data_IF_390594250618
#
_entry.id   IF_390594250618
#
_cell.length_a   1.000
_cell.length_b   1.000
_cell.length_c   1.000
_cell.angle_alpha   90.00
_cell.angle_beta   90.00
_cell.angle_gamma   90.00
#
_symmetry.space_group_name_H-M   'P 1'
#
loop_
_entity.id
_entity.type
_entity.pdbx_description
1 polymer ?
#
# COMPACT_ATOMS: atom_id res chain seq x y z
N UNK A 1 -28.86 -15.86 -6.32
CA UNK A 1 -28.41 -16.45 -5.08
C UNK A 1 -27.79 -15.37 -4.39
N UNK A 2 -28.37 -15.29 -3.44
CA UNK A 2 -27.97 -14.24 -2.40
C UNK A 2 -26.72 -13.46 -1.62
N UNK A 3 -26.60 -12.33 -1.35
CA UNK A 3 -25.03 -12.17 -1.27
C UNK A 3 -24.61 -13.14 0.49
N UNK A 4 -25.09 -13.02 1.02
CA UNK A 4 -25.24 -14.09 2.33
C UNK A 4 -24.60 -15.40 1.93
N UNK A 5 -25.22 -16.23 1.01
CA UNK A 5 -24.74 -17.88 0.41
C UNK A 5 -23.35 -17.64 -0.29
N UNK A 6 -23.27 -16.37 -0.36
CA UNK A 6 -21.85 -16.05 -1.23
C UNK A 6 -20.88 -15.57 -0.36
N UNK A 7 -20.96 -15.11 0.66
CA UNK A 7 -20.12 -15.20 1.72
C UNK A 7 -19.78 -16.28 2.66
N UNK A 8 -20.85 -17.02 2.74
CA UNK A 8 -20.94 -18.44 3.81
C UNK A 8 -20.19 -19.51 3.21
N UNK A 9 -20.07 -19.65 1.88
CA UNK A 9 -19.60 -20.36 0.31
C UNK A 9 -17.82 -20.34 0.45
N UNK A 10 -17.62 -18.64 0.53
CA UNK A 10 -16.26 -18.15 0.76
C UNK A 10 -15.62 -18.67 2.18
N UNK A 11 -16.54 -18.63 3.46
CA UNK A 11 -16.10 -18.79 4.53
C UNK A 11 -15.59 -20.23 4.58
N UNK A 12 -15.78 -20.67 3.84
CA UNK A 12 -16.04 -22.45 4.19
C UNK A 12 -14.86 -23.00 3.03
N UNK A 13 -14.51 -22.62 2.36
CA UNK A 13 -13.04 -22.67 1.28
C UNK A 13 -12.21 -22.77 2.08
N UNK A 14 -11.32 -23.89 1.93
CA UNK A 14 -9.94 -24.23 2.04
C UNK A 14 -8.89 -23.39 1.26
N UNK A 15 -8.47 -22.67 1.75
CA UNK A 15 -6.86 -22.28 1.18
C UNK A 15 -5.56 -22.47 1.71
N UNK A 16 -4.56 -22.03 0.60
CA UNK A 16 -3.24 -22.27 1.09
C UNK A 16 -2.75 -21.21 1.86
N UNK A 17 -1.92 -21.65 3.15
CA UNK A 17 -1.07 -20.70 3.87
C UNK A 17 0.10 -21.33 4.46
N UNK A 18 0.98 -20.92 3.71
CA UNK A 18 2.55 -21.60 4.00
C UNK A 18 2.31 -22.65 3.66
N UNK A 19 2.74 -23.37 4.97
CA UNK A 19 2.55 -25.65 4.74
C UNK A 19 1.26 -25.95 5.45
N UNK A 20 0.18 -24.88 5.88
CA UNK A 20 -1.59 -25.58 6.28
C UNK A 20 -2.58 -25.13 5.53
N UNK A 21 -3.15 -25.75 5.45
CA UNK A 21 -4.77 -25.24 4.85
C UNK A 21 -5.54 -24.84 5.99
N UNK A 22 -6.04 -23.81 5.33
CA UNK A 22 -6.73 -22.77 6.03
C UNK A 22 -8.11 -22.50 5.98
N UNK A 23 -9.13 -22.06 6.22
CA UNK A 23 -10.45 -21.40 5.86
C UNK A 23 -10.39 -20.07 5.38
N UNK A 24 -10.60 -19.39 4.15
CA UNK A 24 -10.30 -18.12 3.29
C UNK A 24 -10.59 -16.96 4.40
N UNK A 25 -11.58 -17.06 5.15
CA UNK A 25 -12.09 -16.05 6.32
C UNK A 25 -10.88 -16.01 7.40
N UNK A 26 -10.16 -17.20 7.66
CA UNK A 26 -9.22 -17.28 8.87
C UNK A 26 -8.17 -16.85 8.30
N UNK A 27 -7.69 -16.71 6.81
CA UNK A 27 -6.04 -16.85 6.24
C UNK A 27 -6.33 -14.95 6.25
N UNK A 28 -7.33 -14.30 5.57
CA UNK A 28 -7.48 -12.86 5.81
C UNK A 28 -7.14 -12.31 7.08
N UNK A 29 -7.70 -12.97 8.26
CA UNK A 29 -6.69 -12.67 9.61
C UNK A 29 -5.86 -12.81 9.82
N UNK A 30 -5.03 -13.48 9.49
CA UNK A 30 -3.88 -14.61 9.54
C UNK A 30 -2.85 -13.35 9.38
N UNK A 31 -3.17 -13.29 7.87
CA UNK A 31 -2.36 -12.30 6.85
C UNK A 31 -2.11 -10.66 7.53
N UNK A 32 -3.27 -10.46 7.92
CA UNK A 32 -3.34 -8.97 8.47
C UNK A 32 -2.86 -8.80 9.62
N UNK A 33 -2.86 -10.09 10.61
CA UNK A 33 -2.35 -10.15 11.99
C UNK A 33 -0.28 -10.19 11.67
N UNK A 34 -0.10 -11.01 10.63
CA UNK A 34 1.31 -10.67 10.64
C UNK A 34 1.44 -9.56 10.12
N UNK A 35 1.05 -8.92 9.13
CA UNK A 35 1.59 -7.32 8.55
C UNK A 35 1.63 -6.35 9.71
N UNK A 36 0.24 -6.42 10.74
CA UNK A 36 1.03 -6.03 12.03
C UNK A 36 1.82 -5.94 13.03
N UNK A 37 2.08 -7.28 13.07
CA UNK A 37 3.23 -7.52 13.73
C UNK A 37 4.81 -6.95 12.88
N UNK A 38 4.77 -6.88 11.82
CA UNK A 38 6.26 -6.54 10.97
C UNK A 38 5.96 -5.29 11.14
N UNK A 39 4.60 -4.29 10.84
CA UNK A 39 4.85 -3.14 9.85
C UNK A 39 5.67 -1.96 10.73
N UNK A 40 6.06 -2.15 11.90
CA UNK A 40 6.97 -0.97 12.74
C UNK A 40 8.71 -1.61 11.88
N UNK A 41 8.74 -2.55 11.41
CA UNK A 41 10.25 -3.06 11.07
C UNK A 41 10.11 -3.19 9.59
N UNK A 42 9.15 -3.30 8.75
CA UNK A 42 9.06 -3.72 7.55
C UNK A 42 10.34 -2.76 6.70
N UNK A 43 10.40 -1.64 6.66
CA UNK A 43 12.05 -1.39 6.18
C UNK A 43 12.99 -1.54 6.45
N UNK A 44 13.19 -1.69 7.47
CA UNK A 44 14.76 -2.27 8.29
C UNK A 44 14.71 -3.78 7.70
N UNK A 45 13.69 -4.29 7.85
CA UNK A 45 13.76 -5.86 7.07
C UNK A 45 14.44 -6.04 5.43
N UNK A 46 13.17 -5.04 4.99
CA UNK A 46 13.58 -4.70 3.28
C UNK A 46 15.23 -4.35 3.47
N UNK A 47 15.80 -3.60 4.31
CA UNK A 47 17.36 -2.79 4.07
C UNK A 47 17.76 -3.63 4.36
N UNK A 48 17.85 -4.93 5.22
CA UNK A 48 18.79 -5.94 5.27
C UNK A 48 19.07 -7.31 4.57
N UNK A 49 17.55 -7.70 4.19
CA UNK A 49 17.16 -8.68 2.86
C UNK A 49 17.64 -8.04 1.88
N UNK A 50 17.72 -7.07 1.06
CA UNK A 50 17.93 -6.68 0.03
C UNK A 50 19.56 -5.95 0.19
N UNK A 51 20.32 -5.61 1.03
CA UNK A 51 21.27 -5.25 1.06
C UNK A 51 21.53 -3.76 1.04
N UNK A 52 20.28 -2.98 0.64
CA UNK A 52 19.77 -1.55 -0.17
C UNK A 52 19.23 -1.65 -0.87
N UNK A 53 19.48 -2.39 -1.95
CA UNK A 53 18.92 -2.64 -3.36
C UNK A 53 17.88 -1.80 -3.78
N UNK A 54 16.49 -2.31 -2.95
CA UNK A 54 15.38 -1.85 -3.16
C UNK A 54 15.44 -0.50 -3.38
N UNK A 55 16.16 0.17 -2.49
CA UNK A 55 16.15 1.71 -2.72
C UNK A 55 16.54 2.56 -3.90
N UNK A 56 17.20 1.79 -4.28
CA UNK A 56 17.54 2.05 -6.02
C UNK A 56 16.42 1.86 -7.13
N UNK A 57 15.96 0.62 -7.01
CA UNK A 57 14.45 -0.03 -7.79
C UNK A 57 13.60 1.31 -7.59
N UNK A 58 13.26 1.64 -6.45
CA UNK A 58 11.96 2.60 -6.27
C UNK A 58 12.56 3.65 -6.23
N UNK A 59 13.80 4.53 -6.40
CA UNK A 59 14.46 5.56 -6.96
C UNK A 59 14.24 5.44 -8.81
N UNK A 60 14.72 4.53 -9.10
CA UNK A 60 14.89 3.99 -10.37
C UNK A 60 13.05 4.25 -10.73
N UNK A 61 11.79 3.32 -10.06
CA UNK A 61 10.60 3.13 -10.70
C UNK A 61 10.24 4.58 -10.34
N UNK A 62 10.05 5.78 -9.31
CA UNK A 62 10.02 7.03 -9.48
C UNK A 62 10.43 7.81 -11.00
N UNK A 63 11.37 7.50 -10.99
CA UNK A 63 12.18 8.19 -12.07
C UNK A 63 11.44 7.76 -13.67
N UNK A 64 11.49 6.47 -13.77
CA UNK A 64 10.33 6.06 -15.01
C UNK A 64 9.05 6.88 -14.74
N UNK A 65 8.43 6.89 -14.18
CA UNK A 65 7.07 7.51 -13.69
C UNK A 65 6.84 8.65 -14.18
N UNK A 66 7.76 9.57 -14.78
CA UNK A 66 8.12 10.78 -15.04
C UNK A 66 7.59 11.83 -14.34
N UNK A 67 7.12 11.48 -13.43
CA UNK A 67 6.29 12.54 -12.52
C UNK A 67 6.87 14.29 -12.36
N UNK A 68 5.56 14.46 -12.72
CA UNK A 68 5.89 16.28 -12.87
C UNK A 68 5.30 16.80 -12.13
N UNK A 69 5.49 17.90 -11.32
CA UNK A 69 5.06 19.00 -10.59
C UNK A 69 3.25 19.33 -10.64
N UNK A 70 2.43 19.22 -9.90
CA UNK A 70 0.57 19.51 -10.49
C UNK A 70 0.24 18.18 -10.80
N UNK A 71 0.76 17.32 -10.84
CA UNK A 71 0.54 15.74 -11.31
C UNK A 71 -0.64 14.71 -9.72
N UNK A 72 -1.08 13.98 -9.76
CA UNK A 72 -2.27 13.45 -9.13
C UNK A 72 -1.41 11.77 -9.03
N UNK A 73 -0.88 11.71 -7.92
CA UNK A 73 -0.23 10.13 -7.73
C UNK A 73 -1.01 9.40 -7.12
N UNK A 74 -1.57 8.06 -7.33
CA UNK A 74 -2.21 7.10 -6.19
C UNK A 74 -0.89 6.07 -6.20
N UNK A 75 -0.60 5.76 -4.52
CA UNK A 75 0.32 4.58 -4.74
C UNK A 75 -0.67 3.66 -3.76
N UNK A 76 -0.19 2.58 -4.38
CA UNK A 76 -1.49 1.31 -4.33
C UNK A 76 -1.05 0.46 -3.89
N UNK A 77 -1.14 0.19 -3.05
CA UNK A 77 -0.57 -0.75 -1.66
C UNK A 77 0.56 -0.51 -1.24
N UNK A 78 0.89 1.22 -1.03
CA UNK A 78 1.67 1.79 -0.71
C UNK A 78 2.51 1.83 0.79
N UNK A 79 2.01 1.01 1.77
CA UNK A 79 1.76 0.43 3.59
C UNK A 79 2.75 1.54 3.74
N UNK A 80 4.31 1.41 4.38
CA UNK A 80 4.26 2.73 4.64
C UNK A 80 4.99 4.37 4.28
N UNK A 81 4.66 3.98 2.78
CA UNK A 81 4.78 5.04 2.13
C UNK A 81 5.97 5.65 1.57
N UNK A 82 6.83 4.68 1.33
CA UNK A 82 8.23 4.76 0.83
C UNK A 82 8.71 5.65 -0.23
N UNK A 83 7.10 5.09 -1.67
CA UNK A 83 7.23 5.44 -2.67
C UNK A 83 7.06 6.87 -2.78
N UNK A 84 5.60 7.05 -1.84
CA UNK A 84 4.88 8.28 -1.73
C UNK A 84 5.90 9.54 -1.76
N UNK A 85 6.83 9.15 -0.41
CA UNK A 85 7.94 9.99 -0.10
C UNK A 85 8.58 10.43 -1.32
N UNK A 86 9.40 9.63 -2.14
CA UNK A 86 10.30 9.59 -3.26
C UNK A 86 9.27 10.90 -4.51
N UNK A 87 7.64 10.78 -4.27
CA UNK A 87 6.73 11.25 -5.25
C UNK A 87 6.37 12.80 -4.79
N UNK A 88 6.23 12.86 -3.33
CA UNK A 88 6.49 13.83 -2.72
C UNK A 88 7.73 15.26 -3.08
N UNK A 89 8.80 14.69 -3.11
CA UNK A 89 9.79 15.45 -3.20
C UNK A 89 9.96 15.24 -5.20
N UNK A 90 9.57 14.72 -5.87
CA UNK A 90 9.25 15.04 -7.34
C UNK A 90 8.14 16.07 -7.81
N UNK A 91 7.34 16.07 -6.75
CA UNK A 91 6.05 17.08 -7.17
C UNK A 91 6.35 18.46 -6.16
N UNK A 92 7.69 18.56 -5.43
CA UNK A 92 8.21 19.91 -5.48
C UNK A 92 7.07 21.10 -4.93
N UNK A 93 5.83 20.48 -3.65
CA UNK A 93 4.75 21.09 -3.27
C UNK A 93 3.92 21.01 -4.04
N UNK A 94 3.51 21.12 -5.57
CA UNK A 94 2.60 21.07 -6.21
C UNK A 94 1.81 19.77 -5.97
N UNK A 95 0.56 19.46 -6.78
CA UNK A 95 -0.13 18.23 -6.77
C UNK A 95 -0.50 17.49 -6.04
N UNK A 96 -0.97 16.10 -6.09
CA UNK A 96 -1.63 15.49 -5.01
C UNK A 96 -1.02 14.39 -4.69
N UNK A 97 -0.89 13.75 -3.58
CA UNK A 97 -0.10 12.28 -3.48
C UNK A 97 -1.73 11.50 -2.51
N UNK A 98 -1.97 10.67 -2.89
CA UNK A 98 -2.99 9.82 -2.09
C UNK A 98 -1.88 8.17 -1.81
N UNK A 99 -1.89 8.14 -0.51
CA UNK A 99 -1.17 7.00 0.19
C UNK A 99 -2.35 5.96 0.27
N UNK A 100 -2.55 4.93 -0.34
CA UNK A 100 -3.44 3.60 -0.42
C UNK A 100 -3.20 2.35 0.39
N UNK A 101 -3.81 1.80 1.00
CA UNK A 101 -3.14 0.60 1.68
C UNK A 101 -4.41 -0.63 1.72
N UNK A 102 -4.63 -1.82 1.84
CA UNK A 102 -5.90 -2.76 2.62
C UNK A 102 -5.12 -2.52 4.47
N UNK A 103 -4.16 -2.33 4.63
CA UNK A 103 -3.75 -2.73 6.10
C UNK A 103 -3.43 -0.97 7.00
N UNK A 104 -4.24 -0.65 7.21
CA UNK A 104 -4.58 0.47 8.04
C UNK A 104 -3.31 0.99 9.50
N UNK A 105 -2.78 -0.20 9.88
CA UNK A 105 -1.84 0.34 10.66
C UNK A 105 -0.40 0.71 9.57
N UNK A 106 -0.34 0.03 8.60
CA UNK A 106 0.79 0.65 7.65
C UNK A 106 0.67 2.23 7.39
N UNK A 107 -0.77 2.31 7.07
CA UNK A 107 -0.91 3.30 6.50
C UNK A 107 -0.70 4.54 7.30
N UNK A 108 -1.18 4.21 8.80
CA UNK A 108 -0.57 5.30 9.86
C UNK A 108 0.88 5.40 10.29
N UNK A 109 1.28 4.47 10.05
CA UNK A 109 2.97 4.60 9.97
C UNK A 109 3.51 5.91 8.90
N UNK A 110 2.88 5.12 7.44
CA UNK A 110 3.15 6.19 6.49
C UNK A 110 2.62 7.19 6.57
N UNK A 111 1.54 8.27 6.87
CA UNK A 111 0.98 9.35 7.39
C UNK A 111 1.79 9.84 8.04
N UNK A 112 2.18 9.28 9.23
CA UNK A 112 2.80 9.90 10.48
C UNK A 112 4.41 10.33 9.68
N UNK A 113 5.13 9.27 9.11
CA UNK A 113 6.20 9.74 8.63
C UNK A 113 6.24 10.58 7.00
N UNK A 114 4.76 10.69 6.31
CA UNK A 114 5.09 11.63 5.39
C UNK A 114 4.91 12.93 6.07
N UNK A 115 4.41 13.00 7.24
CA UNK A 115 3.85 14.43 8.13
C UNK A 115 4.93 15.28 9.07
N UNK A 116 5.79 13.78 9.02
CA UNK A 116 7.12 14.60 9.82
C UNK A 116 8.18 14.99 8.35
N UNK A 117 8.06 14.28 7.55
CA UNK A 117 8.98 15.12 6.81
C UNK A 117 8.18 16.11 5.58
N UNK A 118 7.08 17.40 6.78
CA UNK A 118 6.79 18.14 5.76
C UNK A 118 5.63 17.70 5.01
N UNK A 119 5.06 16.67 4.26
CA UNK A 119 4.02 16.64 3.65
C UNK A 119 2.76 16.08 3.86
N UNK A 120 1.61 16.40 2.98
CA UNK A 120 0.46 16.39 3.74
C UNK A 120 -0.15 15.45 2.60
N UNK A 121 -0.47 13.70 2.86
CA UNK A 121 -0.85 13.22 1.65
C UNK A 121 -2.33 12.64 1.92
N UNK A 122 -3.01 12.70 1.16
CA UNK A 122 -4.07 12.02 1.52
C UNK A 122 -4.32 10.52 1.35
N UNK A 123 -5.12 9.87 2.54
CA UNK A 123 -4.59 8.47 3.42
C UNK A 123 -5.93 7.80 2.84
N UNK A 124 -5.76 6.67 2.32
CA UNK A 124 -7.17 5.93 2.23
C UNK A 124 -6.97 4.08 2.55
N UNK A 125 -7.78 3.41 3.53
CA UNK A 125 -7.54 2.48 3.36
C UNK A 125 -8.58 1.67 2.91
N UNK A 126 -8.16 1.05 1.78
CA UNK A 126 -9.11 0.12 0.40
C UNK A 126 -8.41 -0.61 -0.07
N UNK A 127 -9.06 -1.74 -0.65
CA UNK A 127 -8.83 -2.77 -1.49
C UNK A 127 -8.56 -2.00 -2.94
N UNK A 128 -6.94 -2.59 -3.04
CA UNK A 128 -6.49 -2.32 -4.84
C UNK A 128 -7.86 -2.89 -5.50
N UNK A 129 -8.25 -3.76 -5.52
CA UNK A 129 -9.33 -4.45 -6.76
C UNK A 129 -10.34 -3.60 -6.45
N UNK A 130 -10.75 -2.62 -5.53
CA UNK A 130 -12.26 -1.90 -5.74
C UNK A 130 -11.44 -0.37 -5.36
N UNK A 131 -11.06 0.58 -6.36
CA UNK A 131 -10.52 2.19 -6.06
C UNK A 131 -11.83 2.53 -5.84
N UNK A 132 -12.04 3.37 -5.05
CA UNK A 132 -13.12 4.25 -4.97
C UNK A 132 -12.49 5.95 -5.64
N UNK A 133 -12.76 5.23 -7.14
CA UNK A 133 -12.12 6.89 -7.85
C UNK A 133 -12.61 6.84 -9.20
N UNK A 134 -12.95 7.77 -9.57
CA UNK A 134 -13.38 7.70 -11.19
C UNK A 134 -12.36 7.73 -11.80
N UNK A 135 -12.76 7.47 -13.55
CA UNK A 135 -11.74 6.70 -14.24
C UNK A 135 -10.86 8.03 -14.71
N UNK A 136 -9.63 8.02 -14.65
CA UNK A 136 -8.91 9.13 -15.23
C UNK A 136 -8.61 10.11 -14.38
N UNK A 137 -9.03 9.85 -12.75
CA UNK A 137 -8.72 10.82 -11.64
C UNK A 137 -7.24 10.86 -11.42
N UNK A 138 -6.39 10.14 -11.46
CA UNK A 138 -4.64 10.13 -11.57
C UNK A 138 -4.26 10.10 -12.89
N UNK A 139 -2.86 10.86 -12.89
CA UNK A 139 -2.43 11.00 -14.15
C UNK A 139 -1.39 9.75 -13.78
N UNK A 140 -0.96 8.83 -12.42
CA UNK A 140 0.42 8.41 -12.47
C UNK A 140 -0.37 7.14 -11.53
N UNK A 141 -0.29 5.86 -11.71
CA UNK A 141 -0.30 5.49 -10.68
C UNK A 141 1.01 4.10 -10.45
N UNK A 142 1.12 3.95 -9.26
CA UNK A 142 2.34 3.39 -8.47
C UNK A 142 1.92 2.46 -7.48
#
# INVERSE_FOLDING_TARGET
MNEQNQKENRAEKLTDFGFSKVKEADKEKQVKAVFDQVAPKYDLMNDVLSFGMHRLWKQYAIDRAEIQPGMKVLDIAGGTGDMSLLVQKKLSGTGEVWLSDINHEMLKIGDERLKNAGYHPYVLTCDAEYLPFPDGYFDVLI
#
